data_IF_448550890021
#
_entry.id   IF_448550890021
#
_cell.length_a   1.000
_cell.length_b   1.000
_cell.length_c   1.000
_cell.angle_alpha   90.00
_cell.angle_beta   90.00
_cell.angle_gamma   90.00
#
_symmetry.space_group_name_H-M   'P 1'
#
loop_
_entity.id
_entity.type
_entity.pdbx_description
1 polymer ?
#
# COMPACT_ATOMS: atom_id res chain seq x y z
N UNK A 1 -2.36 -6.79 -5.53
CA UNK A 1 -2.06 -7.14 -4.85
C UNK A 1 -2.65 -8.72 -4.90
N UNK A 2 -3.00 -9.36 -5.72
CA UNK A 2 -3.10 -10.95 -6.52
C UNK A 2 -2.25 -11.62 -7.45
N UNK A 3 -0.98 -10.94 -7.33
CA UNK A 3 -0.37 -12.37 -8.15
C UNK A 3 -0.48 -13.73 -7.75
N UNK A 4 -0.12 -14.44 -8.80
CA UNK A 4 -0.19 -16.02 -8.31
C UNK A 4 0.41 -16.71 -7.23
N UNK A 5 1.47 -15.84 -6.78
CA UNK A 5 2.26 -15.85 -5.73
C UNK A 5 1.86 -15.33 -4.40
N UNK A 6 0.73 -15.15 -4.31
CA UNK A 6 -0.11 -14.46 -2.96
C UNK A 6 -1.60 -15.37 -2.95
N UNK A 7 -1.75 -16.06 -3.72
CA UNK A 7 -2.60 -17.36 -3.23
C UNK A 7 -2.68 -18.14 -3.73
N UNK A 8 -1.13 -19.09 -3.57
CA UNK A 8 -0.90 -20.11 -3.49
C UNK A 8 -1.68 -21.02 -2.37
N UNK A 9 -2.31 -22.31 -2.24
CA UNK A 9 -2.53 -23.28 -1.65
C UNK A 9 -1.78 -22.95 -0.05
N UNK A 10 -0.47 -23.21 -0.44
CA UNK A 10 -0.10 -23.18 0.80
C UNK A 10 0.48 -22.01 1.58
N UNK A 11 0.01 -20.66 1.27
CA UNK A 11 -0.30 -19.59 1.58
C UNK A 11 -1.72 -19.49 2.65
N UNK A 12 -2.70 -20.33 2.16
CA UNK A 12 -3.59 -20.22 2.83
C UNK A 12 -3.70 -21.04 3.94
N UNK A 13 -2.73 -22.20 3.58
CA UNK A 13 -2.57 -23.47 5.11
C UNK A 13 -1.82 -22.70 5.75
N UNK A 14 -0.62 -21.93 5.26
CA UNK A 14 0.03 -21.22 6.70
C UNK A 14 -0.51 -20.02 7.35
N UNK A 15 -1.54 -19.33 7.00
CA UNK A 15 -2.94 -18.31 7.18
C UNK A 15 -3.40 -19.01 8.17
N UNK A 16 -4.23 -20.22 8.02
CA UNK A 16 -4.84 -21.07 8.62
C UNK A 16 -4.19 -21.95 9.90
N UNK A 17 -3.24 -22.38 9.72
CA UNK A 17 -2.52 -22.52 10.63
C UNK A 17 -1.69 -21.88 12.15
N UNK A 18 -1.46 -20.45 11.60
CA UNK A 18 -1.80 -19.52 12.39
C UNK A 18 -2.58 -18.29 12.74
N UNK A 19 -3.74 -18.91 12.64
CA UNK A 19 -4.73 -18.21 13.21
C UNK A 19 -4.85 -16.68 12.55
N UNK A 20 -4.22 -16.40 11.40
CA UNK A 20 -4.39 -14.97 10.79
C UNK A 20 -5.43 -15.40 10.16
N UNK A 21 -6.75 -14.24 10.22
CA UNK A 21 -8.07 -13.96 9.36
C UNK A 21 -7.45 -12.90 8.60
N UNK A 22 -7.39 -14.27 7.15
CA UNK A 22 -7.53 -12.85 5.52
C UNK A 22 -8.83 -12.55 5.46
N UNK A 23 -8.67 -11.27 5.28
CA UNK A 23 -9.91 -10.59 4.97
C UNK A 23 -10.43 -10.68 3.33
N UNK A 24 -11.39 -11.03 2.80
CA UNK A 24 -11.80 -11.26 1.34
C UNK A 24 -11.41 -9.74 0.92
N UNK A 25 -10.27 -9.93 0.16
CA UNK A 25 -9.96 -9.12 -0.78
C UNK A 25 -10.33 -9.27 -1.98
N UNK A 26 -11.36 -8.37 -2.97
CA UNK A 26 -11.64 -8.28 -4.00
C UNK A 26 -10.79 -8.54 -5.10
N UNK A 27 -10.71 -9.26 -6.10
CA UNK A 27 -9.53 -9.86 -7.35
C UNK A 27 -9.59 -7.98 -7.83
N UNK A 28 -10.28 -8.05 -8.00
CA UNK A 28 -10.86 -6.11 -8.72
C UNK A 28 -9.64 -4.78 -8.40
N UNK A 29 -9.32 -4.99 -7.06
CA UNK A 29 -9.15 -3.84 -6.49
C UNK A 29 -7.52 -3.39 -5.90
N UNK A 30 -6.73 -3.71 -6.64
CA UNK A 30 -5.13 -3.55 -6.80
C UNK A 30 -5.25 -1.94 -5.48
N UNK A 31 -6.12 -1.01 -5.83
CA UNK A 31 -5.96 0.28 -4.93
C UNK A 31 -6.65 0.55 -3.34
N UNK A 32 -7.24 -0.60 -3.57
CA UNK A 32 -7.42 -1.00 -1.67
C UNK A 32 -6.41 -1.07 -0.87
N UNK A 33 -5.21 -1.21 -1.36
CA UNK A 33 -4.14 -1.18 -0.05
C UNK A 33 -4.02 -0.48 0.27
N UNK A 34 -4.21 0.36 1.57
CA UNK A 34 -3.09 1.56 2.08
C UNK A 34 -1.76 2.05 2.00
N UNK A 35 -1.31 1.22 1.60
CA UNK A 35 0.40 0.88 1.26
C UNK A 35 0.16 1.89 0.09
N UNK A 36 -0.33 2.23 -0.74
CA UNK A 36 -0.45 2.76 -2.30
C UNK A 36 -0.09 4.05 -2.13
N UNK A 37 -1.27 4.54 -1.43
CA UNK A 37 -1.87 5.81 -1.02
C UNK A 37 0.01 6.10 -0.17
N UNK A 38 0.85 5.63 0.43
CA UNK A 38 1.99 5.98 1.49
C UNK A 38 2.92 6.03 -0.01
N UNK A 39 2.89 4.37 -0.89
CA UNK A 39 3.65 4.82 -2.07
C UNK A 39 3.78 5.81 -2.82
N UNK A 40 2.24 6.47 -3.17
CA UNK A 40 2.14 7.46 -3.97
C UNK A 40 2.77 8.56 -3.25
N UNK A 41 2.74 9.17 -2.10
CA UNK A 41 3.63 10.01 -1.37
C UNK A 41 5.13 9.87 -1.22
N UNK A 42 5.65 8.98 -0.82
CA UNK A 42 6.90 8.67 -1.30
C UNK A 42 7.32 9.19 -2.39
N UNK A 43 6.86 8.53 -3.52
CA UNK A 43 6.96 8.94 -4.92
C UNK A 43 6.78 10.19 -5.16
N UNK A 44 6.09 11.09 -4.76
CA UNK A 44 5.64 12.32 -4.71
C UNK A 44 6.73 13.48 -4.29
N UNK A 45 7.37 13.04 -3.04
CA UNK A 45 8.51 13.50 -2.41
C UNK A 45 9.74 13.41 -2.79
N UNK A 46 10.03 11.72 -3.61
CA UNK A 46 10.98 12.07 -3.98
C UNK A 46 11.39 12.66 -5.69
N UNK A 47 10.52 12.98 -6.25
CA UNK A 47 10.31 13.99 -7.34
C UNK A 47 10.39 15.36 -6.73
N UNK A 48 10.02 16.09 -5.53
CA UNK A 48 10.37 16.87 -5.29
C UNK A 48 11.58 17.51 -5.04
N UNK A 49 12.45 16.48 -4.21
CA UNK A 49 13.65 16.62 -3.93
C UNK A 49 14.75 17.86 -5.12
N UNK A 50 15.55 18.18 -4.62
CA UNK A 50 16.29 19.44 -5.30
C UNK A 50 17.15 18.81 -6.26
N UNK A 51 18.01 17.31 -5.83
CA UNK A 51 18.60 16.82 -6.66
C UNK A 51 17.60 15.05 -6.48
N UNK A 52 17.73 14.57 -7.48
CA UNK A 52 17.25 13.07 -8.23
C UNK A 52 18.75 12.31 -7.66
N UNK A 53 18.29 10.95 -7.01
CA UNK A 53 19.26 10.19 -6.57
C UNK A 53 19.54 9.64 -8.60
N UNK A 54 20.68 9.60 -8.44
CA UNK A 54 21.26 8.97 -9.71
C UNK A 54 22.06 7.52 -10.03
N UNK A 55 21.84 7.01 -8.25
CA UNK A 55 22.83 5.73 -7.93
C UNK A 55 21.50 5.45 -7.17
N UNK A 56 22.05 4.02 -6.96
CA UNK A 56 21.04 3.05 -6.32
C UNK A 56 20.91 2.76 -4.77
N UNK A 57 22.11 2.96 -3.76
CA UNK A 57 21.99 3.60 -2.91
C UNK A 57 21.79 5.52 -2.84
N UNK A 58 21.77 5.86 -3.57
CA UNK A 58 21.72 7.29 -3.17
C UNK A 58 19.94 7.63 -3.61
N UNK A 59 19.23 6.75 -3.71
CA UNK A 59 17.59 6.22 -4.04
C UNK A 59 17.47 5.59 -2.79
N UNK A 60 17.67 4.76 -2.09
CA UNK A 60 17.47 3.41 -1.14
C UNK A 60 17.71 5.25 0.01
N UNK A 61 18.36 5.56 0.29
CA UNK A 61 18.92 6.54 1.28
C UNK A 61 18.01 7.81 1.53
N UNK A 62 17.25 8.35 -0.05
CA UNK A 62 16.62 9.05 0.16
C UNK A 62 15.03 8.54 0.28
N UNK A 63 15.16 7.32 0.50
CA UNK A 63 13.71 6.81 0.25
C UNK A 63 13.25 6.83 1.90
N UNK A 64 14.28 6.13 2.17
CA UNK A 64 14.45 6.25 3.64
C UNK A 64 14.19 7.10 4.47
N UNK A 65 15.30 7.97 4.35
CA UNK A 65 15.06 10.01 4.67
C UNK A 65 13.32 10.20 4.71
N UNK A 66 13.14 10.00 3.41
CA UNK A 66 11.32 10.51 3.31
C UNK A 66 10.68 9.65 4.10
N UNK A 67 10.68 8.15 4.44
CA UNK A 67 9.57 7.68 4.88
C UNK A 67 10.03 7.88 6.06
N UNK A 68 11.31 8.34 6.85
CA UNK A 68 11.44 8.77 8.58
C UNK A 68 10.61 9.91 8.88
N UNK A 69 10.61 10.75 8.13
CA UNK A 69 9.97 11.94 7.61
C UNK A 69 8.42 12.40 7.83
N UNK A 70 8.05 11.14 6.82
CA UNK A 70 6.64 11.01 6.87
C UNK A 70 5.71 11.41 8.44
N UNK A 71 4.94 12.48 8.20
CA UNK A 71 4.21 12.61 9.40
C UNK A 71 3.02 11.29 9.53
N UNK A 72 3.02 10.91 10.59
CA UNK A 72 2.18 9.77 11.29
C UNK A 72 0.95 9.84 11.15
N UNK A 73 0.62 11.32 11.17
CA UNK A 73 -1.00 11.88 10.96
C UNK A 73 -1.63 11.48 9.58
N UNK A 74 -0.47 11.83 8.61
CA UNK A 74 -0.80 11.44 7.10
C UNK A 74 -1.26 9.92 7.00
N UNK A 75 -0.32 9.37 7.27
CA UNK A 75 -0.30 7.59 7.47
C UNK A 75 -2.06 7.51 8.04
N UNK A 76 -1.96 7.77 9.55
CA UNK A 76 -3.41 7.88 10.17
C UNK A 76 -4.80 7.90 8.80
N UNK A 77 -4.50 9.13 8.38
CA UNK A 77 -5.47 9.58 7.77
C UNK A 77 -5.63 8.79 6.91
N UNK A 78 -4.76 7.94 5.86
CA UNK A 78 -4.53 7.42 5.13
C UNK A 78 -5.37 5.89 5.22
N UNK A 79 -5.24 5.52 6.29
CA UNK A 79 -5.62 4.55 6.95
C UNK A 79 -7.20 4.45 7.47
N UNK A 80 -7.42 5.76 8.05
CA UNK A 80 -9.02 5.94 8.37
C UNK A 80 -9.44 6.41 6.89
N UNK A 81 -8.86 6.31 5.89
CA UNK A 81 -9.78 6.67 4.47
C UNK A 81 -10.08 5.47 4.10
N UNK A 82 -9.44 4.28 4.25
CA UNK A 82 -9.96 2.64 4.11
C UNK A 82 -11.67 2.53 3.77
N UNK A 83 -12.33 2.75 4.84
CA UNK A 83 -13.51 2.02 4.66
C UNK A 83 -14.03 3.42 3.81
N UNK A 84 -14.25 4.31 4.08
CA UNK A 84 -14.85 5.09 2.52
C UNK A 84 -14.12 4.68 1.30
N UNK A 85 -13.07 5.16 0.99
CA UNK A 85 -12.99 3.74 -0.06
C UNK A 85 -13.23 2.54 -0.46
N UNK A 86 -12.93 1.97 0.08
CA UNK A 86 -14.20 0.60 0.01
C UNK A 86 -15.52 0.79 -0.55
N UNK A 87 -16.07 1.74 0.52
CA UNK A 87 -17.91 2.61 0.65
C UNK A 87 -18.45 2.88 -1.39
N UNK A 88 -16.85 3.71 -1.89
CA UNK A 88 -17.30 4.44 -3.01
C UNK A 88 -17.14 3.49 -3.98
N UNK A 89 -16.12 2.15 -3.80
CA UNK A 89 -16.06 0.93 -4.70
C UNK A 89 -16.86 0.22 -5.27
N UNK A 90 -17.81 0.22 -4.07
CA UNK A 90 -18.81 -0.61 -3.89
C UNK A 90 -20.04 0.34 -4.60
N UNK A 91 -19.75 1.32 -4.32
CA UNK A 91 -21.00 1.88 -5.25
C UNK A 91 -20.53 2.32 -6.72
N UNK A 92 -19.44 2.45 -7.28
CA UNK A 92 -19.00 2.43 -8.47
C UNK A 92 -19.52 1.23 -9.41
N UNK A 93 -19.71 0.09 -8.88
CA UNK A 93 -19.87 -1.76 -9.32
C UNK A 93 -21.59 -1.59 -9.45
N UNK A 94 -22.34 -0.92 -8.90
CA UNK A 94 -23.74 -0.57 -9.32
C UNK A 94 -24.39 0.51 -10.46
N UNK A 95 -23.35 0.43 -11.24
CA UNK A 95 -24.23 1.16 -12.53
C UNK A 95 -24.20 0.31 -13.28
#
# INVERSE_FOLDING_TARGET
DNTPSHSSKSMQTWFSDHQIPLLPHPPILPDMNPIEAIWHELKACLRALPHLPTTTEQLKEAVLHIWEELPMELINKYIQSMPMQVQSLVNTKGG
#
